data_IF_348028614149
#
_entry.id   IF_348028614149
#
_cell.length_a   1.000
_cell.length_b   1.000
_cell.length_c   1.000
_cell.angle_alpha   90.00
_cell.angle_beta   90.00
_cell.angle_gamma   90.00
#
_symmetry.space_group_name_H-M   'P 1'
#
loop_
_entity.id
_entity.type
_entity.pdbx_description
1 polymer ?
#
# COMPACT_ATOMS: atom_id res chain seq x y z
N UNK A 1 0.61 -43.76 -15.57
CA UNK A 1 1.52 -42.90 -14.56
C UNK A 1 1.73 -40.93 -15.78
N UNK A 2 0.04 -40.22 -15.30
CA UNK A 2 0.64 -38.96 -15.83
C UNK A 2 2.16 -38.53 -15.15
N UNK A 3 2.70 -38.03 -15.85
CA UNK A 3 3.83 -37.40 -15.15
C UNK A 3 3.37 -35.77 -15.43
N UNK A 4 3.33 -35.34 -14.55
CA UNK A 4 2.58 -33.79 -13.88
C UNK A 4 3.80 -32.88 -14.03
N UNK A 5 3.58 -32.36 -15.26
CA UNK A 5 5.18 -31.38 -16.00
C UNK A 5 4.94 -30.00 -14.57
N UNK A 6 5.80 -29.33 -13.97
CA UNK A 6 5.73 -28.66 -13.26
C UNK A 6 5.61 -27.80 -13.75
N UNK A 7 4.63 -26.85 -13.64
CA UNK A 7 4.00 -25.93 -14.27
C UNK A 7 4.56 -24.38 -13.68
N UNK A 8 5.45 -23.68 -14.90
CA UNK A 8 6.51 -22.95 -15.06
C UNK A 8 5.95 -21.75 -14.31
N UNK A 9 6.79 -20.78 -13.30
CA UNK A 9 5.87 -19.93 -12.58
C UNK A 9 6.38 -18.72 -13.37
N UNK A 10 5.43 -17.85 -13.83
CA UNK A 10 5.94 -16.35 -13.95
C UNK A 10 6.86 -15.75 -13.53
N UNK A 11 7.57 -15.03 -14.90
CA UNK A 11 8.87 -14.37 -14.17
C UNK A 11 9.02 -12.93 -14.74
N UNK A 12 9.23 -11.92 -13.88
CA UNK A 12 9.15 -10.71 -14.01
C UNK A 12 10.88 -10.11 -14.32
N UNK A 13 11.10 -9.26 -15.41
CA UNK A 13 12.20 -8.82 -15.45
C UNK A 13 12.25 -7.25 -15.51
N UNK A 14 12.82 -6.55 -14.48
CA UNK A 14 13.08 -5.20 -14.46
C UNK A 14 14.08 -4.56 -14.91
N UNK A 15 14.36 -4.34 -16.51
CA UNK A 15 15.90 -4.02 -17.27
C UNK A 15 16.00 -2.52 -16.79
N UNK A 16 16.70 -1.76 -15.69
CA UNK A 16 17.60 -0.87 -15.96
C UNK A 16 18.42 -0.43 -17.01
N UNK A 17 19.28 -1.46 -17.24
CA UNK A 17 20.70 -1.19 -18.16
C UNK A 17 20.45 -2.53 -19.34
N UNK A 18 21.10 -2.10 -20.52
CA UNK A 18 20.68 -3.11 -21.27
C UNK A 18 21.95 -4.58 -21.00
N UNK A 19 22.54 -4.14 -19.98
CA UNK A 19 23.37 -5.40 -19.32
C UNK A 19 22.57 -6.18 -18.86
N UNK A 20 21.56 -5.66 -18.09
CA UNK A 20 20.33 -7.01 -17.76
C UNK A 20 19.39 -7.56 -18.92
N UNK A 21 19.92 -7.16 -19.75
CA UNK A 21 18.85 -8.10 -20.76
C UNK A 21 19.42 -9.55 -20.43
N UNK A 22 20.57 -9.73 -20.76
CA UNK A 22 21.12 -11.08 -20.84
C UNK A 22 20.40 -12.17 -19.34
N UNK A 23 19.85 -11.28 -18.63
CA UNK A 23 19.00 -12.58 -17.57
C UNK A 23 17.84 -12.91 -17.85
N UNK A 24 17.41 -11.93 -18.75
CA UNK A 24 15.52 -12.52 -19.55
C UNK A 24 15.62 -13.25 -20.63
N UNK A 25 17.14 -13.28 -21.45
CA UNK A 25 17.27 -13.94 -22.38
C UNK A 25 17.65 -15.19 -21.98
N UNK A 26 18.37 -15.56 -21.00
CA UNK A 26 18.74 -16.80 -20.23
C UNK A 26 17.94 -17.64 -19.71
N UNK A 27 16.54 -16.51 -19.20
CA UNK A 27 15.49 -17.26 -18.63
C UNK A 27 14.61 -18.21 -19.72
N UNK A 28 14.53 -17.03 -21.00
CA UNK A 28 13.88 -17.79 -22.13
C UNK A 28 14.56 -18.94 -22.99
N UNK A 29 16.21 -18.96 -22.82
CA UNK A 29 16.71 -19.97 -23.43
C UNK A 29 16.40 -21.44 -22.37
N UNK A 30 16.15 -21.15 -21.28
CA UNK A 30 16.69 -22.50 -20.40
C UNK A 30 14.72 -23.13 -19.96
N UNK A 31 13.83 -21.89 -20.57
CA UNK A 31 12.59 -22.70 -20.10
C UNK A 31 11.61 -22.61 -21.88
N UNK A 32 12.37 -21.99 -22.99
CA UNK A 32 11.20 -22.15 -24.18
C UNK A 32 11.38 -23.29 -24.79
N UNK A 33 12.59 -24.52 -24.89
CA UNK A 33 11.70 -26.24 -25.19
C UNK A 33 10.95 -26.41 -24.58
N UNK A 34 10.93 -26.60 -23.34
CA UNK A 34 10.31 -27.21 -22.32
C UNK A 34 8.92 -26.61 -22.47
N UNK A 35 8.42 -25.24 -22.60
CA UNK A 35 7.26 -24.84 -22.85
C UNK A 35 7.15 -24.96 -23.99
N UNK A 36 7.26 -25.03 -24.77
CA UNK A 36 6.85 -25.70 -26.28
C UNK A 36 6.72 -26.95 -27.01
N UNK A 37 7.53 -27.77 -25.87
CA UNK A 37 7.08 -29.78 -25.74
C UNK A 37 5.64 -30.00 -25.56
N UNK A 38 5.35 -29.01 -24.20
CA UNK A 38 3.93 -28.38 -23.60
C UNK A 38 2.28 -28.04 -24.02
N UNK A 39 3.09 -27.82 -25.50
CA UNK A 39 1.92 -26.77 -26.38
C UNK A 39 1.21 -25.48 -25.70
N UNK A 40 2.32 -25.09 -24.86
CA UNK A 40 2.09 -23.21 -24.08
C UNK A 40 3.83 -22.58 -24.38
N UNK A 41 3.71 -22.26 -25.50
CA UNK A 41 5.02 -21.19 -25.81
C UNK A 41 5.63 -19.74 -24.69
N UNK A 42 6.54 -19.85 -24.60
CA UNK A 42 6.24 -18.48 -23.64
C UNK A 42 6.00 -17.16 -24.23
N UNK A 43 5.13 -16.35 -23.65
CA UNK A 43 4.63 -14.98 -23.99
C UNK A 43 5.91 -13.93 -23.58
N UNK A 44 6.53 -13.04 -24.01
CA UNK A 44 7.05 -12.03 -23.85
C UNK A 44 6.31 -10.66 -23.77
N UNK A 45 6.04 -9.87 -23.01
CA UNK A 45 5.56 -8.84 -22.81
C UNK A 45 6.55 -7.38 -22.41
N UNK A 46 6.47 -7.00 -23.42
CA UNK A 46 7.57 -5.73 -22.93
C UNK A 46 7.13 -4.41 -22.78
N UNK A 47 6.81 -3.95 -21.59
CA UNK A 47 6.12 -2.42 -20.61
C UNK A 47 7.37 -1.75 -20.27
N UNK A 48 7.05 -0.51 -20.54
CA UNK A 48 7.59 0.47 -19.85
C UNK A 48 7.27 0.46 -17.60
N UNK A 49 7.85 -0.01 -16.75
CA UNK A 49 7.76 0.30 -15.82
C UNK A 49 7.01 1.44 -14.87
N UNK A 50 6.05 1.96 -15.30
CA UNK A 50 5.86 3.04 -14.80
C UNK A 50 5.29 2.97 -13.19
N UNK A 51 5.51 3.87 -12.24
CA UNK A 51 4.65 3.61 -10.98
C UNK A 51 3.51 3.86 -11.03
N UNK A 52 2.19 3.10 -10.39
CA UNK A 52 0.86 3.55 -10.66
C UNK A 52 1.07 4.77 -9.23
N UNK A 53 0.40 5.80 -9.71
CA UNK A 53 -0.56 6.65 -8.88
C UNK A 53 -0.88 5.74 -7.03
N UNK A 54 -1.43 5.01 -7.29
CA UNK A 54 -1.22 4.26 -5.86
C UNK A 54 -0.27 4.09 -5.12
N UNK A 55 0.15 3.18 -5.57
CA UNK A 55 1.86 2.75 -5.64
C UNK A 55 2.69 4.20 -4.76
N UNK A 56 2.47 5.00 -5.99
CA UNK A 56 3.69 6.17 -5.26
C UNK A 56 3.11 6.86 -3.92
N UNK A 57 1.33 6.84 -4.25
CA UNK A 57 0.79 7.49 -2.90
C UNK A 57 1.39 6.46 -1.37
N UNK A 58 1.36 5.05 -1.74
CA UNK A 58 1.71 4.71 -0.37
C UNK A 58 3.50 4.06 -0.08
N UNK A 59 4.16 4.64 -1.19
CA UNK A 59 5.29 4.90 -1.14
C UNK A 59 5.73 6.53 -0.12
N UNK A 60 4.90 7.18 -0.29
CA UNK A 60 5.10 8.81 0.14
C UNK A 60 4.34 8.91 1.63
N UNK A 61 3.55 8.17 1.79
CA UNK A 61 2.29 7.73 2.65
C UNK A 61 3.64 7.16 4.25
N UNK A 62 4.32 5.64 3.78
CA UNK A 62 5.06 4.94 4.58
C UNK A 62 6.37 5.94 4.67
N UNK A 63 7.05 6.77 3.96
CA UNK A 63 8.16 7.37 4.41
C UNK A 63 7.34 8.73 4.84
N UNK A 64 6.74 9.34 5.09
CA UNK A 64 6.37 10.19 6.19
C UNK A 64 5.54 9.43 7.67
N UNK A 65 5.36 8.50 7.55
CA UNK A 65 5.41 7.63 8.73
C UNK A 65 6.73 7.43 9.52
N UNK A 66 7.58 6.95 8.90
CA UNK A 66 8.39 6.75 9.47
C UNK A 66 9.21 8.20 9.77
N UNK A 67 9.23 9.27 8.38
CA UNK A 67 9.88 10.76 9.18
C UNK A 67 8.86 11.23 10.62
N UNK A 68 7.42 11.23 10.58
CA UNK A 68 7.01 11.50 12.09
C UNK A 68 7.40 10.70 12.99
N UNK A 69 7.20 9.20 12.90
CA UNK A 69 7.53 8.32 14.00
C UNK A 69 8.82 9.11 14.73
N UNK A 70 9.86 9.26 14.13
CA UNK A 70 11.29 9.17 14.29
C UNK A 70 11.34 10.84 15.28
N UNK A 71 10.14 11.92 14.66
CA UNK A 71 10.52 12.80 15.18
C UNK A 71 9.67 13.13 16.27
N UNK A 72 8.24 12.13 16.72
CA UNK A 72 7.90 11.59 17.65
C UNK A 72 8.47 10.52 18.81
N UNK A 73 9.45 10.25 18.33
CA UNK A 73 9.49 8.75 19.23
C UNK A 73 8.50 7.38 18.89
N UNK A 74 7.84 7.64 17.84
CA UNK A 74 7.18 6.56 17.85
C UNK A 74 7.85 5.72 16.72
N UNK A 75 7.26 4.23 16.53
CA UNK A 75 7.62 3.61 15.00
C UNK A 75 6.63 4.07 13.82
N UNK A 76 6.92 3.82 13.01
CA UNK A 76 6.12 3.56 11.70
C UNK A 76 4.47 3.03 11.86
N UNK A 77 4.94 1.77 12.37
CA UNK A 77 3.68 1.12 12.67
C UNK A 77 2.20 2.09 13.66
N UNK A 78 3.02 2.69 14.46
CA UNK A 78 2.05 3.30 15.54
C UNK A 78 2.03 4.58 14.65
N UNK A 79 2.59 5.11 14.40
CA UNK A 79 2.37 6.51 13.28
C UNK A 79 1.35 6.35 12.83
N UNK A 80 1.41 5.08 11.74
CA UNK A 80 0.26 4.48 10.66
C UNK A 80 -0.98 4.47 11.39
N UNK A 81 -1.48 3.79 12.66
CA UNK A 81 -2.28 3.65 13.19
C UNK A 81 -3.15 4.54 13.65
N UNK A 82 -2.03 6.08 14.60
CA UNK A 82 -2.62 6.95 14.94
C UNK A 82 -3.46 8.37 13.80
N UNK A 83 -2.70 7.89 12.48
CA UNK A 83 -3.09 8.85 11.41
C UNK A 83 -4.69 7.82 10.58
N UNK A 84 -4.80 7.02 11.10
CA UNK A 84 -5.63 5.78 9.85
C UNK A 84 -6.73 6.16 11.04
N UNK A 85 -6.65 6.43 12.46
CA UNK A 85 -7.60 6.38 12.68
C UNK A 85 -8.31 7.83 13.54
N UNK A 86 -7.00 8.72 12.76
CA UNK A 86 -7.54 10.21 12.92
C UNK A 86 -8.68 10.82 11.63
N UNK A 87 -8.18 10.01 10.76
CA UNK A 87 -8.49 10.59 9.56
C UNK A 87 -8.71 9.80 8.42
N UNK A 88 -8.21 8.82 8.31
CA UNK A 88 -8.50 7.76 7.25
C UNK A 88 -10.13 6.54 7.67
N UNK A 89 -10.35 6.76 9.24
CA UNK A 89 -11.69 6.26 10.03
C UNK A 89 -12.69 7.10 9.55
N UNK A 90 -12.62 8.59 9.18
CA UNK A 90 -13.30 9.39 9.17
C UNK A 90 -14.30 9.32 7.58
N UNK A 91 -13.33 9.44 6.41
CA UNK A 91 -12.84 9.06 5.18
C UNK A 91 -13.54 7.90 4.47
N UNK A 92 -13.23 6.79 5.52
CA UNK A 92 -13.83 5.15 5.35
C UNK A 92 -15.53 5.23 5.83
N UNK A 93 -15.94 5.48 6.72
CA UNK A 93 -17.03 5.94 7.10
C UNK A 93 -18.05 7.03 6.02
N UNK A 94 -17.10 8.37 5.95
CA UNK A 94 -17.92 8.36 4.88
C UNK A 94 -18.20 8.41 3.86
N UNK A 95 -17.44 7.44 3.07
CA UNK A 95 -17.76 6.44 1.92
C UNK A 95 -17.76 5.12 1.92
N UNK A 96 -18.52 4.85 2.84
CA UNK A 96 -19.24 3.92 3.08
C UNK A 96 -17.74 2.38 2.39
N UNK A 97 -16.44 2.83 2.99
CA UNK A 97 -15.64 1.40 2.23
C UNK A 97 -16.09 0.05 3.46
N UNK A 98 -16.23 -0.53 2.71
CA UNK A 98 -16.07 -1.84 3.40
C UNK A 98 -17.23 -2.14 4.57
N UNK A 99 -16.74 -2.93 5.65
CA UNK A 99 -17.48 -3.08 7.21
C UNK A 99 -17.43 -1.98 7.84
N UNK A 100 -16.15 -0.74 7.74
CA UNK A 100 -15.83 0.29 8.58
C UNK A 100 -17.13 1.10 9.09
N UNK A 101 -18.03 1.32 8.19
CA UNK A 101 -19.31 2.28 9.01
C UNK A 101 -20.11 1.48 10.24
N UNK A 102 -20.16 0.05 9.72
CA UNK A 102 -20.99 -0.78 11.04
C UNK A 102 -20.18 -0.45 12.36
N UNK A 103 -18.58 -1.07 11.70
CA UNK A 103 -17.79 -0.99 13.27
C UNK A 103 -17.30 0.05 13.69
N UNK A 104 -17.28 1.36 13.09
CA UNK A 104 -17.03 2.72 13.79
C UNK A 104 -18.14 3.08 14.20
N UNK A 105 -20.17 2.66 13.93
CA UNK A 105 -21.29 2.82 15.06
C UNK A 105 -20.75 2.44 16.08
N UNK A 106 -20.71 0.98 16.25
CA UNK A 106 -19.99 -0.12 17.61
C UNK A 106 -19.13 0.73 18.19
N UNK A 107 -18.20 1.24 17.58
CA UNK A 107 -17.39 1.91 18.80
C UNK A 107 -17.85 3.21 18.99
N UNK A 108 -18.97 3.91 18.06
CA UNK A 108 -19.24 5.42 19.08
C UNK A 108 -19.96 4.91 19.86
N UNK A 109 -20.92 3.69 19.86
CA UNK A 109 -22.02 3.60 20.97
C UNK A 109 -21.04 2.85 22.25
N UNK A 110 -20.31 2.00 21.99
CA UNK A 110 -19.05 1.52 23.05
C UNK A 110 -18.51 3.12 23.94
N UNK A 111 -18.15 3.99 23.30
CA UNK A 111 -17.13 5.35 23.48
C UNK A 111 -18.37 5.55 24.44
N UNK A 112 -19.64 6.00 23.81
CA UNK A 112 -20.67 7.01 24.61
C UNK A 112 -20.99 6.05 25.89
N UNK A 113 -21.35 4.44 26.28
CA UNK A 113 -21.58 4.06 27.14
C UNK A 113 -20.04 4.11 28.28
N UNK A 114 -19.26 4.49 28.04
CA UNK A 114 -18.04 3.76 28.67
C UNK A 114 -17.50 3.07 28.93
N UNK A 115 -17.89 2.17 28.11
CA UNK A 115 -17.35 0.84 28.34
C UNK A 115 -16.22 0.46 28.07
N UNK A 116 -15.33 -0.05 28.91
CA UNK A 116 -13.76 -0.35 28.91
C UNK A 116 -13.08 -1.02 27.78
N UNK A 117 -14.28 -1.72 26.84
CA UNK A 117 -13.45 -2.43 25.59
C UNK A 117 -13.69 -1.38 24.49
N UNK A 118 -13.95 -0.27 24.65
CA UNK A 118 -13.29 0.88 23.80
C UNK A 118 -11.92 1.13 23.52
N UNK A 119 -11.30 1.08 24.07
CA UNK A 119 -9.71 1.80 23.65
C UNK A 119 -9.06 0.39 23.12
N UNK A 120 -9.52 -0.85 23.67
CA UNK A 120 -8.85 -1.75 23.12
C UNK A 120 -8.86 -2.43 21.47
N UNK A 121 -11.02 -1.89 21.45
CA UNK A 121 -11.15 -2.28 20.04
C UNK A 121 -10.63 -1.33 19.42
N UNK A 122 -10.64 0.14 19.69
CA UNK A 122 -10.19 1.40 18.82
C UNK A 122 -8.66 0.65 18.36
N UNK A 123 -7.43 0.26 19.23
CA UNK A 123 -6.30 0.35 18.90
C UNK A 123 -6.07 -0.81 17.65
N UNK A 124 -7.26 -2.68 17.90
CA UNK A 124 -7.30 -3.18 17.07
C UNK A 124 -7.50 -2.71 15.54
N UNK A 125 -8.80 -1.86 15.77
CA UNK A 125 -8.98 -1.35 14.28
C UNK A 125 -8.05 -0.64 13.57
N UNK A 126 -7.75 0.39 14.14
CA UNK A 126 -6.32 1.01 13.91
C UNK A 126 -5.48 0.42 13.60
N UNK A 127 -4.69 -0.41 13.92
CA UNK A 127 -4.05 -1.70 13.71
C UNK A 127 -4.35 -2.20 11.95
N UNK A 128 -5.34 -2.48 12.09
CA UNK A 128 -5.99 -3.76 10.94
C UNK A 128 -6.61 -2.77 9.85
N UNK A 129 -6.75 -1.30 9.73
CA UNK A 129 -7.49 -0.61 9.11
C UNK A 129 -6.35 -0.60 7.61
N UNK A 130 -6.76 -1.18 6.25
CA UNK A 130 -5.76 -0.98 5.46
C UNK A 130 -5.95 0.06 4.42
N UNK A 131 -4.71 0.42 4.14
CA UNK A 131 -4.93 1.66 3.07
C UNK A 131 -4.35 1.26 2.05
N UNK A 132 -4.58 -0.11 1.45
CA UNK A 132 -4.92 -1.17 0.38
C UNK A 132 -6.59 -0.58 -0.28
N UNK A 133 -7.21 -0.55 0.56
CA UNK A 133 -8.76 -0.78 0.41
C UNK A 133 -8.81 0.81 -0.60
N UNK A 134 -8.28 2.05 0.23
CA UNK A 134 -8.63 3.55 -0.05
C UNK A 134 -8.14 3.26 -1.84
N UNK A 135 -9.10 4.50 -2.55
CA UNK A 135 -9.19 4.62 -3.93
C UNK A 135 -7.79 6.01 -3.69
N UNK A 136 -7.50 6.06 -4.93
CA UNK A 136 -6.58 6.97 -5.18
C UNK A 136 -6.94 8.37 -4.70
N UNK A 137 -8.24 8.92 -5.19
CA UNK A 137 -8.90 10.14 -4.51
C UNK A 137 -9.18 9.67 -2.83
N UNK A 138 -9.20 8.62 -2.17
CA UNK A 138 -9.42 9.02 -0.74
C UNK A 138 -7.90 8.99 -0.57
N UNK A 139 -6.77 8.22 -1.09
CA UNK A 139 -5.41 8.43 -0.30
C UNK A 139 -4.77 9.53 -0.52
N UNK A 140 -4.82 10.43 -1.44
CA UNK A 140 -4.85 11.49 -1.68
C UNK A 140 -5.45 12.68 -0.48
N UNK A 141 -6.32 12.53 -0.07
CA UNK A 141 -7.51 13.43 0.60
C UNK A 141 -6.73 12.90 2.01
N UNK A 142 -6.78 11.89 2.03
CA UNK A 142 -5.42 11.41 3.15
C UNK A 142 -4.34 12.02 3.78
N UNK A 143 -3.59 12.55 2.62
CA UNK A 143 -2.29 12.60 2.72
C UNK A 143 -2.04 13.93 2.99
N UNK A 144 -3.01 14.81 2.69
CA UNK A 144 -3.08 16.07 2.58
C UNK A 144 -3.59 16.54 4.05
N UNK A 145 -4.38 15.41 4.79
CA UNK A 145 -4.89 15.43 6.06
C UNK A 145 -3.72 15.38 7.05
N UNK A 146 -2.84 14.47 6.82
CA UNK A 146 -1.48 14.08 7.20
C UNK A 146 -1.12 15.44 7.16
N UNK A 147 -0.48 15.75 6.12
CA UNK A 147 0.59 16.71 5.69
C UNK A 147 0.25 18.22 6.62
N UNK A 148 -1.25 18.71 6.33
CA UNK A 148 -1.76 19.51 7.30
C UNK A 148 -1.81 19.60 8.63
N UNK A 149 -1.77 18.03 9.38
CA UNK A 149 -1.88 17.78 10.41
C UNK A 149 -0.42 18.57 10.99
N UNK A 150 0.85 17.54 10.23
CA UNK A 150 2.16 17.46 10.72
C UNK A 150 2.72 18.94 10.50
N UNK A 151 2.48 20.16 9.48
CA UNK A 151 2.51 21.53 10.05
C UNK A 151 2.54 22.37 10.76
N UNK A 152 0.78 21.72 11.57
CA UNK A 152 -0.11 22.52 12.36
C UNK A 152 1.03 22.02 14.09
N UNK A 153 1.40 20.53 13.70
CA UNK A 153 1.89 19.89 15.14
C UNK A 153 3.41 20.11 14.93
N UNK A 154 4.07 21.36 13.76
CA UNK A 154 5.30 21.69 13.68
C UNK A 154 6.74 20.08 12.95
N UNK A 155 6.23 19.39 12.73
CA UNK A 155 6.52 18.12 11.83
C UNK A 155 6.94 18.33 10.64
N UNK A 156 8.03 17.82 10.42
CA UNK A 156 8.71 18.56 8.75
C UNK A 156 8.46 17.25 8.31
N UNK A 157 7.51 17.26 7.41
CA UNK A 157 7.61 16.00 6.31
C UNK A 157 8.24 16.45 5.03
N UNK A 158 9.05 15.03 4.44
CA UNK A 158 9.74 15.26 3.11
C UNK A 158 8.67 14.88 2.26
N UNK A 159 8.45 15.95 0.43
CA UNK A 159 7.78 15.31 -0.15
C UNK A 159 8.78 15.47 -1.88
N UNK A 160 9.31 14.16 -1.95
CA UNK A 160 10.67 14.17 -3.22
C UNK A 160 9.75 14.38 -4.27
N UNK A 161 10.11 15.18 -5.33
CA UNK A 161 9.96 15.85 -6.33
C UNK A 161 9.55 14.64 -7.32
N UNK A 162 10.04 13.55 -7.20
CA UNK A 162 9.07 12.54 -8.19
C UNK A 162 7.88 12.24 -7.39
N UNK A 163 7.23 12.67 -6.27
CA UNK A 163 6.04 12.27 -5.54
C UNK A 163 5.05 12.97 -5.20
N UNK A 164 5.45 14.64 -5.86
CA UNK A 164 4.89 15.50 -5.65
C UNK A 164 3.25 15.54 -6.26
N UNK A 165 3.29 15.25 -7.15
CA UNK A 165 2.01 14.40 -8.05
C UNK A 165 1.27 13.74 -7.67
N UNK A 166 1.13 13.03 -6.57
CA UNK A 166 0.04 12.18 -6.03
C UNK A 166 -0.71 12.87 -5.01
N UNK A 167 -0.61 13.98 -4.86
CA UNK A 167 -1.88 14.78 -3.80
C UNK A 167 -2.67 15.32 -4.47
N UNK A 168 -2.15 15.77 -5.88
CA UNK A 168 -3.17 16.67 -7.07
C UNK A 168 -4.89 15.08 -7.18
#
# INVERSE_FOLDING_TARGET
MQKTTPKLEPACFVIKSFEEVGRAIAYMHRHHAMACADGKPLVVRIDQKQETLSSAQRRLYWLWMTEYGKQRGLDKEEASAFFKYKYLSIIYNRDNVGEYPETFKVMRDLKKSGASEYEPLRQFISNRMSITEATTKQMAEFLTDIEMWCLRDGVRLTCPDDLKYVME
#
